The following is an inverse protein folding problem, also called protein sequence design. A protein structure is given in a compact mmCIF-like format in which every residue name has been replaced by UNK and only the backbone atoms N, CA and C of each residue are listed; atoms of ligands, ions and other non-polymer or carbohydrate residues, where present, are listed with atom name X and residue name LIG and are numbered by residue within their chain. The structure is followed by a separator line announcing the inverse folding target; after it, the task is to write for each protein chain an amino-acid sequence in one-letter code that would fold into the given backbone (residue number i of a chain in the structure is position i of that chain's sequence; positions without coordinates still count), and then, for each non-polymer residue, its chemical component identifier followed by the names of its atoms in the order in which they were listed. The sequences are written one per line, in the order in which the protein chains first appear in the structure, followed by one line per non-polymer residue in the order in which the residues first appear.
data_IF_542477651704
#
_entry.id   IF_542477651704
#
_cell.length_a   1.000
_cell.length_b   1.000
_cell.length_c   1.000
_cell.angle_alpha   90.00
_cell.angle_beta   90.00
_cell.angle_gamma   90.00
#
_symmetry.space_group_name_H-M   'P 1'
#
loop_
_entity.id
_entity.type
_entity.pdbx_description
1 polymer ?
#
# COMPACT_ATOMS: atom_id res chain seq x y z
N UNK A 1 20.82 -3.90 -11.99
CA UNK A 1 20.99 -3.94 -10.82
C UNK A 1 20.67 -4.69 -10.08
N UNK A 2 20.88 -5.05 -8.53
CA UNK A 2 19.97 -6.18 -8.26
C UNK A 2 18.51 -6.43 -8.33
N UNK A 3 17.58 -7.13 -7.91
CA UNK A 3 16.14 -7.37 -8.00
C UNK A 3 15.24 -6.86 -7.08
N UNK A 4 14.67 -5.85 -7.25
CA UNK A 4 13.92 -5.06 -6.19
C UNK A 4 12.61 -5.80 -5.96
N UNK A 5 12.01 -6.32 -4.84
CA UNK A 5 10.86 -6.74 -4.61
C UNK A 5 9.74 -5.37 -3.71
N UNK A 6 8.77 -5.19 -4.48
CA UNK A 6 7.94 -4.26 -3.17
C UNK A 6 6.82 -5.21 -3.05
N UNK A 7 6.07 -5.28 -1.98
CA UNK A 7 5.23 -5.27 -1.15
C UNK A 7 3.89 -4.54 -0.99
N UNK A 8 3.05 -4.78 -2.11
CA UNK A 8 1.49 -3.59 -1.98
C UNK A 8 0.65 -3.88 -0.82
N UNK A 9 0.02 -3.21 0.02
CA UNK A 9 -0.92 -3.72 0.97
C UNK A 9 -2.48 -2.51 0.12
N UNK A 10 -3.11 -3.84 -0.55
CA UNK A 10 -4.44 -3.67 -0.77
C UNK A 10 -5.27 -3.92 0.17
N UNK A 11 -6.28 -3.33 0.30
CA UNK A 11 -7.11 -3.31 1.56
C UNK A 11 -8.95 -3.73 1.68
N UNK A 12 -8.60 -4.73 -0.36
CA UNK A 12 -9.63 -5.46 -0.67
C UNK A 12 -8.81 -6.66 -0.93
N UNK A 13 -9.30 -8.14 -0.58
CA UNK A 13 -8.14 -9.32 -0.97
C UNK A 13 -8.89 -9.56 -2.48
N UNK A 14 -8.14 -10.47 -3.03
CA UNK A 14 -8.13 -10.59 -4.68
C UNK A 14 -9.77 -10.98 -5.16
N UNK A 15 -10.36 -11.69 -4.04
CA UNK A 15 -11.43 -12.54 -4.24
C UNK A 15 -12.47 -11.57 -4.34
N UNK A 16 -12.71 -10.78 -4.05
CA UNK A 16 -13.94 -9.16 -3.39
C UNK A 16 -13.22 -7.95 -4.51
N UNK A 17 -11.76 -8.26 -4.99
CA UNK A 17 -11.51 -6.91 -5.67
C UNK A 17 -12.16 -6.97 -7.16
N UNK A 18 -12.88 -8.23 -7.57
CA UNK A 18 -13.70 -7.78 -8.94
C UNK A 18 -12.08 -7.31 -9.97
N UNK A 19 -12.43 -6.36 -10.70
CA UNK A 19 -11.14 -5.92 -11.51
C UNK A 19 -10.43 -4.99 -11.01
N UNK A 20 -10.28 -4.66 -10.18
CA UNK A 20 -9.21 -3.57 -9.04
C UNK A 20 -8.25 -4.21 -9.46
N UNK A 21 -7.84 -5.49 -8.89
CA UNK A 21 -5.88 -6.09 -8.72
C UNK A 21 -5.91 -6.21 -10.30
N UNK A 22 -6.56 -6.46 -10.91
CA UNK A 22 -5.66 -6.79 -12.30
C UNK A 22 -5.69 -5.41 -13.15
N UNK A 23 -6.57 -4.38 -13.16
CA UNK A 23 -6.13 -3.13 -13.76
C UNK A 23 -4.81 -2.27 -12.61
N UNK A 24 -4.66 -2.54 -11.31
CA UNK A 24 -3.42 -2.31 -10.57
C UNK A 24 -2.49 -2.94 -10.73
N UNK A 25 -2.33 -4.11 -10.88
CA UNK A 25 -1.05 -5.22 -11.71
C UNK A 25 -1.00 -4.35 -12.83
N UNK A 26 -1.55 -4.27 -14.09
CA UNK A 26 -1.37 -3.78 -15.27
C UNK A 26 -1.02 -2.47 -15.18
N UNK A 27 -1.23 -1.60 -13.97
CA UNK A 27 -0.33 -0.21 -13.86
C UNK A 27 0.70 -0.25 -13.37
N UNK A 28 0.97 -0.66 -11.94
CA UNK A 28 2.44 -1.52 -11.50
C UNK A 28 3.53 -1.63 -12.58
N UNK A 29 3.13 -2.99 -13.90
CA UNK A 29 4.05 -3.63 -15.06
C UNK A 29 4.40 -2.52 -15.83
N UNK A 30 3.50 -1.51 -16.19
CA UNK A 30 3.77 -0.39 -16.88
C UNK A 30 4.47 0.86 -16.26
N UNK A 31 4.60 1.07 -14.86
CA UNK A 31 5.31 2.23 -13.96
C UNK A 31 6.83 1.80 -13.47
N UNK A 32 6.48 0.33 -13.30
CA UNK A 32 8.43 -0.02 -12.32
C UNK A 32 9.49 -0.14 -13.29
N UNK A 33 10.79 0.03 -12.69
CA UNK A 33 11.70 0.42 -12.83
C UNK A 33 11.92 -1.26 -13.82
N UNK A 34 13.14 -1.61 -14.71
CA UNK A 34 13.52 -2.63 -14.95
C UNK A 34 14.16 -3.73 -13.54
N UNK A 35 14.01 -4.98 -13.59
CA UNK A 35 14.24 -5.50 -12.10
C UNK A 35 13.16 -5.68 -11.07
N UNK A 36 12.41 -4.56 -11.05
CA UNK A 36 11.27 -4.56 -10.05
C UNK A 36 10.29 -5.37 -9.64
N UNK A 37 9.82 -5.84 -9.24
CA UNK A 37 8.46 -6.81 -9.11
C UNK A 37 7.83 -6.17 -8.12
N UNK A 38 6.37 -6.24 -8.24
CA UNK A 38 4.85 -5.69 -6.97
C UNK A 38 4.24 -6.78 -6.64
N UNK A 39 4.31 -7.16 -5.59
CA UNK A 39 2.98 -8.07 -5.11
C UNK A 39 2.11 -7.27 -4.21
N UNK A 40 1.10 -7.91 -4.93
CA UNK A 40 -0.38 -6.86 -4.22
C UNK A 40 -0.62 -7.85 -2.76
N UNK A 41 -1.00 -7.52 -2.03
CA UNK A 41 -1.11 -8.31 -0.32
C UNK A 41 -2.29 -7.65 -0.22
N UNK A 42 -3.56 -8.89 0.45
CA UNK A 42 -5.25 -8.45 0.69
C UNK A 42 -5.30 -8.72 1.90
N UNK A 43 -5.75 -7.36 2.49
CA UNK A 43 -6.91 -7.90 3.55
C UNK A 43 -8.89 -8.47 3.52
N UNK A 44 -8.94 -9.47 4.65
CA UNK A 44 -10.14 -10.37 4.44
C UNK A 44 -10.59 -10.03 6.34
N UNK A 45 -11.42 -9.84 6.30
CA UNK A 45 -12.68 -9.03 5.42
C UNK A 45 -12.01 -7.77 4.86
N UNK A 46 -12.71 -7.26 3.73
CA UNK A 46 -12.41 -6.17 2.83
C UNK A 46 -12.55 -4.61 4.02
N UNK A 47 -12.04 -3.98 3.69
CA UNK A 47 -12.71 -2.75 4.10
C UNK A 47 -13.82 -2.03 3.18
N UNK A 48 -14.72 -2.92 3.63
CA UNK A 48 -15.92 -2.36 3.24
C UNK A 48 -16.90 -1.20 3.96
N UNK A 49 -16.26 -0.38 4.44
CA UNK A 49 -16.85 1.02 5.58
C UNK A 49 -16.01 1.67 5.89
N UNK A 50 -16.22 3.00 5.50
CA UNK A 50 -14.88 4.31 5.74
C UNK A 50 -15.82 4.46 7.22
N UNK A 51 -15.49 3.74 8.10
CA UNK A 51 -15.68 3.66 9.44
C UNK A 51 -14.52 3.12 10.34
N UNK A 52 -14.30 4.51 11.61
CA UNK A 52 -12.96 4.20 11.94
C UNK A 52 -12.67 2.40 13.07
N UNK A 53 -13.81 1.63 13.57
CA UNK A 53 -13.72 0.77 13.42
C UNK A 53 -13.16 -0.45 12.36
N UNK A 54 -13.76 -0.19 11.13
CA UNK A 54 -12.65 -0.88 9.98
C UNK A 54 -11.36 -0.11 10.20
N UNK A 55 -11.28 0.96 9.69
CA UNK A 55 -10.10 1.24 9.85
C UNK A 55 -8.87 0.91 10.82
N UNK A 56 -9.41 1.23 12.07
CA UNK A 56 -8.58 0.45 13.14
C UNK A 56 -7.58 -1.05 12.71
N UNK A 57 -9.38 -1.78 12.60
CA UNK A 57 -9.20 -3.39 11.91
C UNK A 57 -8.06 -3.55 10.97
N UNK A 58 -8.13 -2.85 10.10
CA UNK A 58 -7.37 -2.92 8.81
C UNK A 58 -6.24 -2.10 9.12
N UNK A 59 -5.95 -1.40 10.11
CA UNK A 59 -4.53 -0.91 9.94
C UNK A 59 -3.70 -1.84 10.59
N UNK A 60 -4.63 -2.86 11.88
CA UNK A 60 -3.30 -4.08 12.72
C UNK A 60 -3.27 -4.43 11.27
N UNK A 61 -4.04 -5.47 10.53
CA UNK A 61 -3.84 -6.33 10.01
C UNK A 61 -2.69 -5.90 8.64
N UNK A 62 -2.46 -4.43 8.04
CA UNK A 62 -1.91 -3.84 7.39
C UNK A 62 -0.37 -3.92 8.36
N UNK A 63 -0.43 -3.87 9.17
CA UNK A 63 1.17 -4.15 10.28
C UNK A 63 1.36 -5.18 10.10
N UNK A 64 0.48 -6.48 10.55
CA UNK A 64 0.74 -7.76 10.87
C UNK A 64 1.68 -8.03 8.87
N UNK A 65 1.02 -7.73 8.35
CA UNK A 65 1.31 -8.16 6.60
C UNK A 65 2.75 -7.12 6.46
N UNK A 66 3.35 -5.61 6.67
CA UNK A 66 4.38 -5.48 6.83
C UNK A 66 5.34 -6.36 7.26
N UNK A 67 5.05 -6.69 8.53
CA UNK A 67 6.24 -7.24 9.06
C UNK A 67 6.62 -8.80 8.77
N UNK A 68 5.25 -9.26 7.85
CA UNK A 68 5.14 -10.18 6.90
C UNK A 68 6.10 -10.45 5.91
N UNK A 69 5.67 -9.35 5.43
CA UNK A 69 6.79 -9.19 3.98
C UNK A 69 7.98 -8.56 4.41
N UNK A 70 8.60 -8.32 5.25
CA UNK A 70 9.94 -7.98 5.30
C UNK A 70 10.43 -9.40 5.92
N UNK A 71 9.94 -10.14 6.39
CA UNK A 71 10.54 -11.56 6.93
C UNK A 71 10.26 -12.01 5.48
N UNK A 72 9.83 -11.91 4.71
CA UNK A 72 9.86 -12.92 3.24
C UNK A 72 10.92 -12.09 2.13
N UNK A 73 11.73 -11.45 2.66
CA UNK A 73 12.64 -10.49 2.19
C UNK A 73 12.80 -9.65 1.32
N UNK A 74 11.29 -8.84 1.50
CA UNK A 74 11.04 -7.38 0.25
C UNK A 74 11.54 -6.34 0.60
N UNK A 75 11.73 -5.79 0.10
CA UNK A 75 13.11 -4.64 -0.10
C UNK A 75 12.03 -3.18 0.34
N UNK A 76 10.88 -3.28 0.31
CA UNK A 76 9.75 -2.05 0.51
C UNK A 76 8.32 -2.36 0.70
N UNK A 77 7.87 -1.79 1.69
CA UNK A 77 6.31 -1.77 1.44
C UNK A 77 5.38 -0.62 1.28
N UNK A 78 4.33 -0.92 0.46
CA UNK A 78 4.17 0.37 -0.28
C UNK A 78 2.13 0.06 0.55
N UNK A 79 1.94 1.14 1.37
CA UNK A 79 0.51 1.03 1.97
C UNK A 79 -0.38 1.86 0.87
N UNK A 80 -1.68 0.54 0.19
CA UNK A 80 -2.56 1.31 -0.88
C UNK A 80 -4.02 1.58 -0.20
N UNK A 81 -3.40 2.15 0.43
CA UNK A 81 -4.86 3.02 1.29
C UNK A 81 -4.73 4.81 1.38
N UNK A 82 -5.84 5.33 1.10
CA UNK A 82 -5.84 7.13 1.15
C UNK A 82 -5.49 7.14 2.29
N UNK A 83 -6.00 6.85 3.17
CA UNK A 83 -5.41 7.05 4.85
C UNK A 83 -4.81 6.67 5.88
N UNK A 84 -3.84 6.18 5.01
CA UNK A 84 -2.37 5.66 5.49
C UNK A 84 -2.40 5.18 6.90
N UNK A 85 -3.48 4.21 7.92
CA UNK A 85 -3.96 3.48 8.67
C UNK A 85 -3.10 2.86 8.79
N UNK A 86 -1.93 2.81 10.11
CA UNK A 86 -1.34 1.73 10.36
C UNK A 86 0.12 2.08 10.08
N UNK A 87 0.31 3.41 9.07
CA UNK A 87 1.70 3.62 8.31
C UNK A 87 2.79 3.89 9.22
N UNK A 88 2.69 4.71 10.63
CA UNK A 88 3.52 5.09 11.23
C UNK A 88 4.46 3.99 12.54
N UNK A 89 3.17 3.39 12.89
CA UNK A 89 3.03 1.86 13.28
C UNK A 89 4.54 0.83 12.48
N UNK A 90 3.64 0.68 11.12
CA UNK A 90 4.99 0.09 10.02
C UNK A 90 6.14 0.67 10.33
N UNK A 91 6.23 2.12 10.24
CA UNK A 91 7.67 2.84 9.99
C UNK A 91 8.33 2.48 11.12
N UNK A 92 7.86 2.06 12.39
CA UNK A 92 8.36 2.04 13.98
C UNK A 92 9.45 0.82 13.97
N UNK A 93 8.33 -0.08 13.44
CA UNK A 93 8.31 -1.52 13.24
C UNK A 93 9.40 -2.22 12.36
N UNK A 94 9.38 -1.92 10.98
CA UNK A 94 10.20 -2.49 10.13
C UNK A 94 11.66 -1.70 9.81
N UNK A 95 12.40 -2.21 9.37
CA UNK A 95 14.05 -1.72 8.49
C UNK A 95 14.04 -1.64 7.35
N UNK A 96 12.61 -2.15 6.70
CA UNK A 96 12.94 -1.52 5.53
C UNK A 96 11.89 -0.18 5.09
N UNK A 97 11.77 0.81 3.95
CA UNK A 97 11.40 1.68 3.86
C UNK A 97 9.63 1.23 3.49
N UNK A 98 8.54 2.23 4.22
CA UNK A 98 7.17 2.02 4.45
C UNK A 98 6.45 3.33 3.64
N UNK A 99 5.87 3.30 2.44
CA UNK A 99 5.39 4.76 1.59
C UNK A 99 4.20 4.17 1.91
N UNK A 100 3.58 5.42 2.19
CA UNK A 100 2.06 5.63 2.19
C UNK A 100 1.25 6.77 0.96
N UNK A 101 0.51 5.86 0.38
CA UNK A 101 -0.71 6.35 -0.62
C UNK A 101 -1.06 7.65 -0.95
N UNK A 102 -1.60 8.20 0.54
CA UNK A 102 -1.83 9.39 0.92
C UNK A 102 -1.24 10.31 1.01
N UNK A 103 0.19 10.07 1.95
CA UNK A 103 0.93 10.59 2.17
C UNK A 103 1.79 11.39 0.58
N UNK A 104 2.26 10.43 -0.06
CA UNK A 104 2.60 10.49 -1.36
C UNK A 104 2.15 10.97 -2.58
N UNK A 105 1.00 10.64 -2.24
CA UNK A 105 -0.21 11.41 -3.39
C UNK A 105 -0.33 13.39 -3.17
N UNK A 106 -0.69 13.40 -1.86
CA UNK A 106 -0.64 14.96 -0.93
C UNK A 106 0.96 15.42 -1.65
N UNK A 107 1.74 14.83 -1.24
CA UNK A 107 3.15 15.45 -1.39
C UNK A 107 3.76 15.58 -3.12
N UNK A 108 3.38 14.97 -3.53
CA UNK A 108 3.55 15.06 -5.45
C UNK A 108 2.06 15.85 -5.92
N UNK A 109 1.10 16.59 -4.89
CA UNK A 109 -0.24 17.15 -5.63
C UNK A 109 0.84 18.62 -5.17
N UNK A 110 1.53 18.85 -3.69
CA UNK A 110 1.92 20.08 -3.72
C UNK A 110 3.21 20.55 -4.57
N UNK A 111 3.26 19.73 -5.36
CA UNK A 111 4.61 20.08 -6.56
C UNK A 111 3.47 20.46 -7.77
N UNK A 112 2.36 20.23 -7.76
CA UNK A 112 1.93 20.95 -9.06
C UNK A 112 0.70 21.83 -9.28
N UNK A 113 -0.07 22.10 -7.61
CA UNK A 113 -0.67 23.56 -7.43
C UNK A 113 -0.58 23.82 -6.23
N UNK A 114 -0.92 25.41 -5.77
CA UNK A 114 -1.06 25.86 -4.11
C UNK A 114 -2.51 25.60 -3.69
N UNK A 115 -3.45 25.06 -4.56
CA UNK A 115 -4.56 24.10 -3.48
C UNK A 115 -5.02 23.11 -4.19
N UNK A 116 -5.49 22.25 -3.33
CA UNK A 116 -5.76 20.83 -3.81
C UNK A 116 -6.64 20.23 -3.36
N UNK A 117 -7.60 19.87 -4.34
CA UNK A 117 -8.88 19.00 -4.04
C UNK A 117 -8.94 17.42 -3.86
N UNK A 118 -9.39 16.78 -2.74
CA UNK A 118 -9.03 15.35 -2.30
C UNK A 118 -10.83 15.19 -3.14
N UNK A 119 -11.08 13.84 -3.85
CA UNK A 119 -11.99 13.42 -3.84
C UNK A 119 -12.45 11.63 -3.79
#
# INVERSE_FOLDING_TARGET
MEPIRIAYQSYVDESQAGTYWKNLQAHFDDIIDEGTTVDIKGITPPDAFAHSISEMRCAREMIINAITAEREGYDAFAVGHFQDAGLYEARATLDIPVHGLGEASMLYACQLGQQIGIV
#
